data_IF_657667844273
#
_entry.id   IF_657667844273
#
_cell.length_a   1.000
_cell.length_b   1.000
_cell.length_c   1.000
_cell.angle_alpha   90.00
_cell.angle_beta   90.00
_cell.angle_gamma   90.00
#
_symmetry.space_group_name_H-M   'P 1'
#
loop_
_entity.id
_entity.type
_entity.pdbx_description
1 polymer ?
#
# COMPACT_ATOMS: atom_id res chain seq x y z
N UNK A 1 35.48 19.45 -10.66
CA UNK A 1 34.39 18.81 -10.02
C UNK A 1 33.16 19.73 -10.32
N UNK A 2 31.73 19.22 -10.69
CA UNK A 2 30.41 19.76 -10.27
C UNK A 2 29.90 17.93 -10.13
N UNK A 3 29.58 18.20 -8.54
CA UNK A 3 28.56 17.35 -8.10
C UNK A 3 27.32 17.32 -8.80
N UNK A 4 27.38 16.83 -9.29
CA UNK A 4 25.61 16.81 -10.27
C UNK A 4 24.97 15.81 -9.21
N UNK A 5 24.26 16.50 -7.96
CA UNK A 5 23.67 15.78 -6.61
C UNK A 5 22.37 16.36 -7.68
N UNK A 6 22.10 14.66 -7.96
CA UNK A 6 20.21 14.54 -8.49
C UNK A 6 19.92 14.40 -7.08
N UNK A 7 18.99 15.32 -6.58
CA UNK A 7 17.82 15.06 -5.38
C UNK A 7 16.99 13.97 -5.74
N UNK A 8 17.29 12.93 -4.61
CA UNK A 8 16.56 11.53 -5.10
C UNK A 8 14.62 12.20 -5.32
N UNK A 9 14.27 12.32 -6.10
CA UNK A 9 13.10 12.18 -6.57
C UNK A 9 12.28 11.07 -5.98
N UNK A 10 11.67 11.61 -4.74
CA UNK A 10 10.31 11.07 -3.76
C UNK A 10 9.43 10.35 -4.69
N UNK A 11 9.69 9.96 -5.53
CA UNK A 11 8.37 9.10 -6.42
C UNK A 11 7.28 8.76 -5.69
N UNK A 12 6.54 9.29 -5.50
CA UNK A 12 4.79 8.40 -4.77
C UNK A 12 4.53 8.13 -5.83
N UNK A 13 4.53 6.62 -5.65
CA UNK A 13 3.62 5.62 -6.44
C UNK A 13 2.85 5.55 -5.60
N UNK A 14 1.20 5.69 -6.08
CA UNK A 14 0.13 6.21 -6.11
C UNK A 14 -0.54 4.07 -6.48
N UNK A 15 -0.16 3.26 -5.35
CA UNK A 15 -1.12 2.13 -5.70
C UNK A 15 -2.25 1.44 -6.44
N UNK A 16 -3.50 2.22 -6.00
CA UNK A 16 -4.64 2.01 -6.56
C UNK A 16 -4.98 3.38 -7.18
N UNK A 17 -5.30 3.08 -8.52
CA UNK A 17 -5.40 4.34 -9.66
C UNK A 17 -6.19 4.98 -10.26
N UNK A 18 -7.52 4.45 -8.84
CA UNK A 18 -9.10 5.04 -8.77
C UNK A 18 -8.84 6.61 -8.35
N UNK A 19 -9.22 7.29 -9.20
CA UNK A 19 -8.58 8.89 -9.08
C UNK A 19 -9.54 9.42 -7.67
N UNK A 20 -10.17 8.42 -7.34
CA UNK A 20 -11.68 9.09 -6.19
C UNK A 20 -11.61 8.15 -4.91
N UNK A 21 -11.35 8.80 -3.84
CA UNK A 21 -11.67 8.01 -2.35
C UNK A 21 -13.06 8.02 -2.44
N UNK A 22 -14.63 8.09 -3.53
CA UNK A 22 -15.90 8.02 -2.64
C UNK A 22 -16.06 6.63 -2.88
N UNK A 23 -17.20 6.00 -2.01
CA UNK A 23 -17.89 4.76 -1.40
C UNK A 23 -17.62 4.10 -2.76
N UNK A 24 -17.15 3.02 -2.87
CA UNK A 24 -17.29 2.12 -4.05
C UNK A 24 -16.46 2.02 -5.18
N UNK A 25 -15.47 3.12 -4.47
CA UNK A 25 -13.95 3.18 -5.60
C UNK A 25 -12.76 2.43 -5.16
N UNK A 26 -13.20 1.80 -4.34
CA UNK A 26 -11.92 0.50 -3.74
C UNK A 26 -11.70 -0.37 -4.16
N UNK A 27 -10.51 -1.54 -4.43
CA UNK A 27 -9.94 -2.40 -5.02
C UNK A 27 -10.04 -3.21 -3.86
N UNK A 28 -11.56 -4.34 -4.39
CA UNK A 28 -12.25 -5.12 -3.10
C UNK A 28 -11.69 -6.52 -3.78
N UNK A 29 -11.35 -7.04 -2.80
CA UNK A 29 -11.34 -8.86 -3.17
C UNK A 29 -11.75 -9.61 -1.60
N UNK A 30 -12.17 -11.47 -1.95
CA UNK A 30 -12.93 -11.74 -1.16
C UNK A 30 -12.14 -11.99 0.11
N UNK A 31 -12.76 -12.04 1.57
CA UNK A 31 -12.20 -11.97 2.83
C UNK A 31 -11.18 -11.38 3.19
N UNK A 32 -10.26 -11.36 3.65
CA UNK A 32 -9.43 -10.54 5.41
C UNK A 32 -7.92 -10.79 4.63
N UNK A 33 -7.79 -11.73 3.76
CA UNK A 33 -6.35 -11.99 2.77
C UNK A 33 -5.84 -11.81 1.93
N UNK A 34 -5.38 -11.24 0.81
CA UNK A 34 -5.26 -11.60 -0.07
C UNK A 34 -3.99 -10.35 -0.80
N UNK A 35 -3.46 -9.67 -1.89
CA UNK A 35 -2.69 -9.23 -2.13
C UNK A 35 -2.66 -8.23 -3.48
N UNK A 36 -1.65 -7.63 -4.23
CA UNK A 36 -1.43 -7.28 -5.13
C UNK A 36 -0.02 -6.82 -5.77
N UNK A 37 0.37 -7.65 -6.78
CA UNK A 37 1.31 -6.98 -7.42
C UNK A 37 1.14 -5.64 -8.65
N UNK A 38 2.29 -4.72 -8.54
CA UNK A 38 2.30 -3.36 -8.98
C UNK A 38 3.71 -3.42 -9.47
N UNK A 39 3.09 -2.98 -11.32
CA UNK A 39 4.62 -2.77 -11.41
C UNK A 39 4.80 -1.03 -11.65
N UNK A 40 5.84 -0.30 -10.87
CA UNK A 40 6.22 0.69 -10.86
C UNK A 40 6.35 1.24 -12.57
N UNK A 41 6.54 3.02 -12.64
CA UNK A 41 7.14 3.29 -14.43
C UNK A 41 8.43 2.75 -14.04
N UNK A 42 9.51 2.33 -12.81
CA UNK A 42 10.30 2.45 -13.84
C UNK A 42 10.96 2.20 -12.09
N UNK A 43 12.48 1.38 -11.97
CA UNK A 43 13.20 1.15 -10.89
C UNK A 43 13.28 2.62 -9.82
N UNK A 44 12.92 2.29 -8.42
CA UNK A 44 13.05 3.15 -7.55
C UNK A 44 13.47 2.60 -6.32
N UNK A 45 14.00 3.39 -4.93
CA UNK A 45 14.52 2.90 -3.78
C UNK A 45 13.53 3.47 -3.16
N UNK A 46 12.50 2.36 -2.25
CA UNK A 46 11.43 2.60 -1.43
C UNK A 46 12.08 3.44 0.06
N UNK A 47 11.44 4.36 0.35
CA UNK A 47 11.74 4.68 1.57
C UNK A 47 10.23 4.75 2.34
N UNK A 48 9.16 4.67 1.83
CA UNK A 48 7.69 4.83 2.22
C UNK A 48 6.34 4.18 1.83
N UNK A 49 5.92 3.48 2.48
CA UNK A 49 4.43 3.67 1.32
C UNK A 49 3.04 4.22 2.35
N UNK A 50 2.01 4.51 1.32
CA UNK A 50 0.85 5.02 1.85
C UNK A 50 0.23 3.94 2.16
N UNK A 51 -1.08 3.91 2.39
CA UNK A 51 -2.63 3.37 2.60
C UNK A 51 -3.28 4.39 2.64
N UNK A 52 -4.31 4.64 2.20
CA UNK A 52 -5.94 5.45 2.15
C UNK A 52 -7.17 4.50 2.57
N UNK A 53 -7.97 5.03 3.48
CA UNK A 53 -9.06 4.57 3.32
C UNK A 53 -10.49 5.41 3.71
N UNK A 54 -11.66 5.04 3.31
CA UNK A 54 -12.54 6.32 3.59
C UNK A 54 -13.09 6.59 5.29
N UNK A 55 -13.75 7.49 5.77
CA UNK A 55 -14.21 7.62 6.73
C UNK A 55 -15.42 6.52 7.21
N UNK A 56 -15.57 6.57 7.78
CA UNK A 56 -16.96 5.85 8.77
C UNK A 56 -18.33 6.95 8.20
N UNK A 57 -17.85 8.11 8.20
CA UNK A 57 -18.75 9.24 8.30
C UNK A 57 -19.12 9.21 6.66
N UNK A 58 -18.86 8.88 5.60
CA UNK A 58 -19.12 8.53 4.20
C UNK A 58 -19.32 7.55 3.76
N UNK A 59 -18.43 6.20 4.79
CA UNK A 59 -19.41 4.78 4.36
C UNK A 59 -20.85 5.03 4.47
N UNK A 60 -21.70 4.10 3.33
CA UNK A 60 -23.03 3.99 2.81
C UNK A 60 -23.49 3.08 4.06
N UNK A 61 -22.83 2.35 4.58
CA UNK A 61 -23.13 1.36 6.19
C UNK A 61 -22.62 1.68 6.90
N UNK A 62 -22.34 2.88 7.03
CA UNK A 62 -21.13 3.37 8.52
C UNK A 62 -19.81 2.44 8.68
N UNK A 63 -19.80 1.42 7.93
CA UNK A 63 -18.57 0.58 8.70
C UNK A 63 -17.46 0.77 7.41
N UNK A 64 -16.38 0.64 8.42
CA UNK A 64 -14.95 1.03 7.62
C UNK A 64 -14.39 -0.29 8.57
N UNK A 65 -14.70 -1.39 8.96
CA UNK A 65 -13.83 -2.80 9.37
C UNK A 65 -13.35 -3.62 8.32
N UNK A 66 -13.75 -2.93 6.82
CA UNK A 66 -13.31 -3.85 5.32
C UNK A 66 -12.16 -2.80 5.17
N UNK A 67 -11.64 -2.10 5.89
CA UNK A 67 -10.11 -1.54 6.03
C UNK A 67 -9.05 -2.55 5.74
N UNK A 68 -8.04 -2.84 4.94
CA UNK A 68 -6.61 -3.86 5.68
C UNK A 68 -6.43 -2.99 7.12
N UNK A 69 -5.85 -4.08 7.53
CA UNK A 69 -5.17 -4.21 9.39
C UNK A 69 -3.72 -3.99 9.17
N UNK A 70 -3.35 -5.69 9.39
CA UNK A 70 -2.17 -6.17 9.13
C UNK A 70 -1.66 -6.06 7.44
N UNK A 71 -0.60 -6.17 6.70
CA UNK A 71 0.25 -6.14 5.44
C UNK A 71 1.37 -6.05 5.69
N UNK A 72 2.21 -6.38 4.81
CA UNK A 72 3.55 -6.81 4.46
C UNK A 72 3.90 -5.91 2.78
N UNK A 73 5.07 -5.21 2.71
CA UNK A 73 5.32 -4.75 1.32
C UNK A 73 6.58 -5.50 1.46
N UNK A 74 6.61 -6.22 -0.16
CA UNK A 74 7.58 -6.55 -0.82
C UNK A 74 8.41 -6.04 -2.14
N UNK A 75 9.69 -6.30 -2.01
CA UNK A 75 10.00 -5.45 -3.63
C UNK A 75 10.45 -6.93 -4.51
N UNK A 76 10.17 -7.23 -5.77
CA UNK A 76 10.42 -8.07 -6.17
C UNK A 76 11.15 -7.96 -7.50
N UNK A 77 11.62 -9.05 -8.43
CA UNK A 77 12.64 -9.02 -9.40
C UNK A 77 12.22 -9.51 -10.26
N UNK A 78 11.59 -9.65 -10.80
CA UNK A 78 10.29 -10.39 -11.37
C UNK A 78 9.33 -11.09 -10.85
N UNK A 79 8.10 -10.56 -11.29
CA UNK A 79 6.30 -11.33 -10.99
C UNK A 79 6.54 -12.47 -10.72
N UNK A 80 7.43 -13.29 -10.50
CA UNK A 80 7.55 -14.89 -10.03
C UNK A 80 8.47 -15.03 -8.71
N UNK A 81 9.35 -14.03 -8.83
CA UNK A 81 10.06 -13.83 -7.69
C UNK A 81 9.79 -14.38 -6.30
N UNK A 82 10.18 -14.98 -4.85
CA UNK A 82 9.85 -14.98 -4.21
C UNK A 82 9.83 -13.72 -3.00
N UNK A 83 10.62 -12.87 -3.63
CA UNK A 83 10.50 -10.99 -3.24
C UNK A 83 11.60 -10.97 -1.84
N UNK A 84 11.86 -9.78 -2.00
CA UNK A 84 12.62 -8.99 -0.84
C UNK A 84 11.21 -8.45 0.73
N UNK A 85 11.53 -9.14 1.98
CA UNK A 85 10.07 -8.21 2.75
C UNK A 85 10.88 -6.67 3.10
N UNK A 86 10.01 -5.66 2.46
CA UNK A 86 10.84 -4.09 2.58
C UNK A 86 10.02 -3.91 4.33
N UNK A 87 9.05 -4.42 4.45
CA UNK A 87 8.37 -3.56 5.83
C UNK A 87 6.60 -4.45 5.78
N UNK A 88 6.83 -4.65 7.47
CA UNK A 88 5.35 -5.16 7.85
C UNK A 88 5.01 -3.90 8.81
N UNK A 89 3.59 -3.82 8.64
CA UNK A 89 2.66 -2.92 9.29
C UNK A 89 1.30 -2.88 9.86
N UNK A 90 1.28 -1.95 10.58
CA UNK A 90 -0.74 -2.32 10.83
C UNK A 90 -1.51 -0.68 10.39
N UNK A 91 -2.49 -0.83 9.55
CA UNK A 91 -3.25 0.31 9.35
C UNK A 91 -4.05 0.34 10.68
N UNK A 92 -4.54 1.24 10.96
CA UNK A 92 -5.19 1.96 12.23
C UNK A 92 -6.43 2.72 11.81
N UNK A 93 -7.34 1.77 11.96
CA UNK A 93 -8.46 2.58 11.61
C UNK A 93 -9.21 3.66 12.35
N UNK A 94 -8.80 3.57 14.16
CA UNK A 94 -9.18 5.00 14.65
C UNK A 94 -8.07 6.54 13.91
N UNK A 95 -7.15 6.05 13.45
CA UNK A 95 -5.97 6.91 12.96
C UNK A 95 -6.60 7.77 12.06
N UNK A 96 -5.67 8.52 11.19
CA UNK A 96 -5.76 9.07 10.23
C UNK A 96 -6.46 8.48 8.68
N UNK A 97 -7.37 8.49 7.39
CA UNK A 97 -7.61 8.62 6.82
C UNK A 97 -6.39 8.03 5.89
N UNK A 98 -5.69 8.45 5.86
CA UNK A 98 -4.02 8.18 4.97
C UNK A 98 -3.15 8.32 6.15
N UNK A 99 -2.52 7.31 6.22
CA UNK A 99 -1.56 6.38 7.08
C UNK A 99 -0.06 6.37 6.09
N UNK A 100 0.99 6.75 6.58
CA UNK A 100 2.12 6.77 5.98
C UNK A 100 2.90 5.90 6.68
N UNK A 101 3.82 4.57 5.99
CA UNK A 101 4.82 3.94 6.72
C UNK A 101 6.12 3.90 6.47
N UNK A 102 6.97 4.52 6.99
CA UNK A 102 8.29 4.75 6.64
C UNK A 102 9.02 3.03 6.98
N UNK A 103 10.03 2.63 5.53
CA UNK A 103 10.68 1.59 5.99
C UNK A 103 12.12 2.10 7.00
N UNK A 104 11.96 1.18 8.18
CA UNK A 104 12.91 1.39 9.08
C UNK A 104 14.43 0.97 8.58
N UNK A 105 14.43 0.09 7.64
CA UNK A 105 15.85 -0.19 6.81
C UNK A 105 15.84 -0.29 5.02
N UNK A 106 15.49 0.99 4.74
CA UNK A 106 15.42 1.22 3.44
C UNK A 106 16.67 0.31 2.67
N UNK A 107 16.03 -0.26 1.45
CA UNK A 107 16.73 -1.30 0.85
C UNK A 107 17.74 -0.40 0.16
N UNK A 108 18.88 -1.02 -0.11
CA UNK A 108 20.05 -0.24 -1.16
C UNK A 108 19.73 -0.40 -2.72
N UNK A 109 18.77 -1.98 -2.71
CA UNK A 109 17.89 -1.79 -4.35
C UNK A 109 16.92 -1.25 -4.68
N UNK A 110 17.14 -0.72 -5.90
CA UNK A 110 15.82 -0.47 -6.35
C UNK A 110 14.73 -1.45 -7.05
N UNK A 111 13.49 -1.34 -7.16
CA UNK A 111 12.63 -2.04 -7.56
C UNK A 111 11.67 -1.19 -8.28
N UNK A 112 11.29 -1.94 -9.33
CA UNK A 112 10.23 -2.15 -10.57
C UNK A 112 8.94 -2.50 -9.82
N UNK A 113 9.13 -3.54 -9.14
CA UNK A 113 7.47 -5.02 -8.71
C UNK A 113 7.28 -4.96 -7.51
N UNK A 114 6.28 -4.29 -6.59
CA UNK A 114 6.28 -3.66 -5.29
C UNK A 114 4.54 -5.25 -5.34
N UNK A 115 4.88 -5.83 -3.91
CA UNK A 115 3.99 -6.50 -3.87
C UNK A 115 3.25 -6.67 -2.68
N UNK A 116 1.89 -6.13 -2.70
CA UNK A 116 1.34 -5.78 -1.12
C UNK A 116 0.29 -6.69 -0.97
N UNK A 117 0.84 -7.55 0.32
CA UNK A 117 0.53 -8.63 0.89
C UNK A 117 -0.99 -7.87 2.06
N UNK A 118 -2.03 -8.27 2.27
CA UNK A 118 -2.81 -8.01 2.74
C UNK A 118 -2.95 -9.34 3.68
N UNK A 119 -2.65 -9.18 4.98
CA UNK A 119 -2.13 -10.90 6.05
C UNK A 119 -4.26 -10.41 6.56
N UNK A 120 -4.64 -9.41 7.47
CA UNK A 120 -6.13 -9.38 7.53
C UNK A 120 -6.44 -7.93 7.74
N UNK A 121 -7.95 -7.67 7.93
CA UNK A 121 -8.46 -6.70 8.12
C UNK A 121 -9.17 -6.40 9.38
N UNK A 122 -10.28 -5.57 9.20
CA UNK A 122 -10.71 -4.67 10.83
C UNK A 122 -11.89 -5.73 11.68
N UNK A 123 -11.98 -6.60 10.83
CA UNK A 123 -13.10 -8.09 11.19
C UNK A 123 -14.16 -8.40 10.02
N UNK A 124 -14.53 -7.51 8.79
CA UNK A 124 -15.43 -7.64 7.93
C UNK A 124 -15.09 -9.23 7.33
N UNK A 125 -16.27 -10.00 7.31
CA UNK A 125 -15.87 -11.43 6.90
C UNK A 125 -16.34 -11.70 5.48
N UNK A 126 -16.64 -10.54 5.31
CA UNK A 126 -16.90 -10.92 3.09
C UNK A 126 -15.92 -10.50 2.08
N UNK A 127 -15.12 -8.88 3.00
CA UNK A 127 -14.29 -8.63 1.68
C UNK A 127 -13.22 -7.86 2.38
N UNK A 128 -11.84 -7.67 2.04
CA UNK A 128 -11.48 -6.28 2.19
C UNK A 128 -11.36 -5.11 0.89
N UNK A 129 -11.22 -4.09 1.15
CA UNK A 129 -10.90 -2.70 0.53
C UNK A 129 -10.19 -1.84 0.81
N UNK A 130 -9.60 -1.66 -0.53
CA UNK A 130 -8.22 -1.27 -0.30
C UNK A 130 -8.80 0.30 -1.63
N UNK A 131 -8.50 1.53 -0.93
CA UNK A 131 -8.70 2.84 -1.55
C UNK A 131 -7.30 3.54 -2.41
N UNK A 132 -6.13 3.70 -1.98
CA UNK A 132 -4.86 4.16 -2.51
C UNK A 132 -3.74 3.78 -1.36
#
# INVERSE_FOLDING_TARGET
>A
LRRSGRIPLIKRAHIFSHAGTSPGECWAFKGSNGGAIIKLLGPIRIDAVSIEHISKNISPTGDSTTAPKDFTVWGLKTPTDRGTLLGQYSYNIQGPLIQMFSLSHPPTEAYEIVELRILSNHGNADFTCIYR
#
